data_IF_783759783991
#
_entry.id   IF_783759783991
#
_cell.length_a   1.000
_cell.length_b   1.000
_cell.length_c   1.000
_cell.angle_alpha   90.00
_cell.angle_beta   90.00
_cell.angle_gamma   90.00
#
_symmetry.space_group_name_H-M   'P 1'
#
loop_
_entity.id
_entity.type
_entity.pdbx_description
1 polymer ?
#
# COMPACT_ATOMS: atom_id res chain seq x y z
N UNK A 1 28.14 16.75 5.75
CA UNK A 1 26.98 16.30 5.03
C UNK A 1 26.65 15.00 5.74
N UNK A 2 25.70 14.84 6.30
CA UNK A 2 25.09 13.60 7.04
C UNK A 2 24.73 12.72 5.32
N UNK A 3 24.71 11.30 4.83
CA UNK A 3 24.24 10.73 4.40
C UNK A 3 23.18 9.14 4.69
N UNK A 4 21.91 9.62 4.38
CA UNK A 4 20.80 8.58 5.49
C UNK A 4 20.06 8.05 4.07
N UNK A 5 19.97 6.52 4.44
CA UNK A 5 19.53 5.62 3.73
C UNK A 5 17.84 5.50 4.44
N UNK A 6 16.74 5.59 3.66
CA UNK A 6 15.54 5.14 4.61
C UNK A 6 14.56 4.34 3.40
N UNK A 7 14.89 2.97 4.24
CA UNK A 7 14.02 1.57 3.31
C UNK A 7 12.43 1.40 3.30
N UNK A 8 11.68 1.94 2.40
CA UNK A 8 10.57 2.10 1.73
C UNK A 8 10.31 3.71 2.06
N UNK A 9 9.54 3.74 0.76
CA UNK A 9 8.50 5.18 0.27
C UNK A 9 7.45 5.15 0.35
N UNK A 10 6.85 4.70 1.67
CA UNK A 10 5.49 4.65 2.17
C UNK A 10 5.19 5.97 2.84
N UNK A 11 4.50 6.50 3.84
CA UNK A 11 3.74 7.50 5.03
C UNK A 11 5.06 7.57 5.63
N UNK A 12 5.39 6.88 6.75
CA UNK A 12 6.40 6.41 7.50
C UNK A 12 8.18 7.09 6.74
N UNK A 13 8.63 6.56 5.65
CA UNK A 13 9.89 6.85 4.64
C UNK A 13 9.81 8.64 4.99
N UNK A 14 8.58 9.03 3.94
CA UNK A 14 8.37 10.61 3.55
C UNK A 14 8.45 11.45 4.87
N UNK A 15 7.73 10.75 6.23
CA UNK A 15 7.78 11.56 7.40
C UNK A 15 9.09 11.74 8.27
N UNK A 16 9.98 10.54 7.68
CA UNK A 16 11.21 10.20 7.92
C UNK A 16 12.00 11.17 7.13
N UNK A 17 11.77 11.10 6.20
CA UNK A 17 12.77 12.10 5.32
C UNK A 17 12.27 13.83 5.54
N UNK A 18 11.03 14.20 5.49
CA UNK A 18 11.01 15.16 5.81
C UNK A 18 11.20 16.15 7.52
N UNK A 19 11.83 14.93 8.36
CA UNK A 19 11.64 15.24 9.60
C UNK A 19 13.45 15.67 9.90
N UNK A 20 14.20 14.61 9.01
CA UNK A 20 15.55 14.91 8.42
C UNK A 20 16.22 16.29 8.11
N UNK A 21 15.06 16.77 7.00
CA UNK A 21 14.86 17.82 6.37
C UNK A 21 15.06 18.80 7.30
N UNK A 22 14.27 19.35 8.52
CA UNK A 22 13.54 19.72 9.26
C UNK A 22 14.75 19.74 10.15
N UNK A 23 15.85 19.16 10.56
CA UNK A 23 16.79 18.95 12.02
C UNK A 23 18.17 19.40 10.93
N UNK A 24 18.37 18.77 10.24
CA UNK A 24 19.24 19.05 9.45
C UNK A 24 20.01 20.23 7.81
N UNK A 25 18.42 20.49 7.50
CA UNK A 25 18.55 21.62 6.59
C UNK A 25 19.68 21.07 5.10
N UNK A 26 19.88 21.89 4.65
CA UNK A 26 21.60 21.44 3.71
C UNK A 26 22.76 20.02 3.82
N UNK A 27 22.60 20.20 5.11
CA UNK A 27 23.43 19.04 5.30
C UNK A 27 22.92 17.82 5.51
N UNK A 28 22.20 17.40 5.09
CA UNK A 28 21.96 15.86 4.81
C UNK A 28 21.72 15.43 3.48
N UNK A 29 21.63 14.58 2.91
CA UNK A 29 21.41 13.74 2.03
C UNK A 29 20.16 12.45 2.12
N UNK A 30 19.30 12.52 1.53
CA UNK A 30 18.61 11.26 2.06
C UNK A 30 18.37 10.42 0.44
N UNK A 31 18.54 9.44 0.55
CA UNK A 31 18.27 8.31 -0.04
C UNK A 31 16.65 6.95 0.18
N UNK A 32 15.88 7.31 -0.67
CA UNK A 32 14.67 6.94 -0.20
C UNK A 32 14.65 5.40 -1.53
N UNK A 33 15.09 3.95 -1.03
CA UNK A 33 14.83 2.90 -1.39
C UNK A 33 13.57 2.00 -0.92
N UNK A 34 13.03 1.73 -2.30
CA UNK A 34 12.30 1.19 -2.01
C UNK A 34 11.98 -0.56 -3.44
N UNK A 35 11.31 -0.97 -2.98
CA UNK A 35 11.29 -2.46 -3.83
C UNK A 35 10.45 -2.26 -4.80
N UNK A 36 9.30 -1.22 -4.92
CA UNK A 36 8.20 -0.93 -5.58
C UNK A 36 9.29 0.21 -6.46
N UNK A 37 8.94 0.18 -8.03
CA UNK A 37 9.30 1.17 -8.41
C UNK A 37 8.86 2.52 -8.69
N UNK A 38 7.82 2.46 -8.27
CA UNK A 38 6.85 3.98 -7.58
C UNK A 38 6.89 4.41 -6.15
N UNK A 39 6.78 5.39 -5.99
CA UNK A 39 6.56 5.28 -4.41
C UNK A 39 5.26 5.70 -4.18
N UNK A 40 5.33 6.04 -2.59
CA UNK A 40 3.99 6.17 -1.64
C UNK A 40 3.52 5.02 -1.26
N UNK A 41 3.72 3.97 -1.19
CA UNK A 41 3.55 3.07 -0.68
C UNK A 41 1.83 2.79 -0.47
N UNK A 42 1.10 2.75 0.59
CA UNK A 42 -0.15 2.67 1.24
C UNK A 42 -0.60 3.83 0.69
N UNK A 43 -0.52 4.89 0.46
CA UNK A 43 -1.31 5.98 -0.46
C UNK A 43 -1.78 5.39 -1.64
N UNK A 44 -0.83 5.10 -2.59
CA UNK A 44 -1.10 4.39 -3.60
C UNK A 44 -1.83 3.18 -3.62
N UNK A 45 -1.17 1.94 -2.82
CA UNK A 45 -1.79 0.58 -2.67
C UNK A 45 -2.59 0.26 -1.94
N UNK A 46 -2.92 0.88 -0.96
CA UNK A 46 -3.46 0.81 0.17
C UNK A 46 -4.83 1.30 0.60
N UNK A 47 -5.30 2.75 -0.14
CA UNK A 47 -5.88 3.75 0.24
C UNK A 47 -7.12 3.35 -0.74
N UNK A 48 -8.25 3.07 -0.41
CA UNK A 48 -9.66 2.54 -1.31
C UNK A 48 -9.32 3.65 -2.75
N UNK A 49 -9.46 3.54 -3.92
CA UNK A 49 -9.59 3.98 -4.91
C UNK A 49 -10.34 5.78 -5.04
N UNK A 50 -11.67 5.37 -4.35
CA UNK A 50 -12.64 6.40 -4.05
C UNK A 50 -12.35 7.31 -3.03
N UNK A 51 -11.43 7.53 -2.17
CA UNK A 51 -11.03 8.16 -0.64
C UNK A 51 -9.78 9.15 -1.56
N UNK A 52 -10.25 9.89 -2.50
CA UNK A 52 -9.23 10.65 -3.08
C UNK A 52 -8.67 11.93 -2.57
N UNK A 53 -9.61 12.30 -1.21
CA UNK A 53 -9.26 13.04 -0.01
C UNK A 53 -7.93 12.84 0.66
N UNK A 54 -8.09 11.35 1.31
CA UNK A 54 -6.86 10.63 1.65
C UNK A 54 -5.83 11.06 1.13
N UNK A 55 -5.92 10.18 -0.45
CA UNK A 55 -4.72 9.98 -1.58
C UNK A 55 -4.06 11.32 -1.48
N UNK A 56 -4.95 12.76 -1.34
CA UNK A 56 -4.07 14.09 -1.38
C UNK A 56 -3.07 14.15 -0.78
N UNK A 57 -2.97 13.66 0.48
CA UNK A 57 -1.31 13.56 1.25
C UNK A 57 -0.08 13.11 0.42
N UNK A 58 0.09 12.66 -0.75
CA UNK A 58 0.76 12.20 -1.44
C UNK A 58 1.52 13.99 -2.31
N UNK A 59 0.38 14.63 -2.57
CA UNK A 59 1.26 16.17 -2.97
C UNK A 59 2.33 16.90 -1.51
N UNK A 60 1.89 16.46 -0.21
CA UNK A 60 2.90 16.82 0.80
C UNK A 60 4.38 16.08 0.71
N UNK A 61 4.46 14.81 -0.14
CA UNK A 61 5.17 14.20 -0.58
C UNK A 61 6.14 14.15 -1.41
N UNK A 62 5.24 14.80 -2.65
CA UNK A 62 5.75 15.37 -3.65
C UNK A 62 6.53 16.33 -3.23
N UNK A 63 7.13 17.29 -2.20
CA UNK A 63 7.46 18.48 -1.95
C UNK A 63 8.86 18.08 -1.76
N UNK A 64 8.43 16.46 -0.30
CA UNK A 64 10.25 15.85 -0.15
C UNK A 64 10.80 15.61 -1.37
N UNK A 65 9.81 14.37 -2.21
CA UNK A 65 10.51 13.77 -2.87
C UNK A 65 11.32 14.52 -4.07
N UNK A 66 10.52 16.07 -4.28
CA UNK A 66 11.05 16.57 -5.46
C UNK A 66 12.50 17.55 -5.03
N UNK A 67 12.75 17.35 -3.12
CA UNK A 67 13.41 18.53 -3.01
C UNK A 67 14.76 17.95 -3.28
N UNK A 68 15.88 19.18 -3.69
CA UNK A 68 17.49 18.62 -4.37
C UNK A 68 18.23 17.62 -3.21
N UNK A 69 17.90 17.51 -2.26
CA UNK A 69 18.96 16.70 -0.90
C UNK A 69 18.21 15.14 -0.86
N UNK A 70 16.98 15.13 -1.34
CA UNK A 70 16.35 13.81 -1.73
C UNK A 70 16.24 12.78 -2.88
N UNK A 71 16.75 11.89 -3.07
CA UNK A 71 16.67 10.86 -3.87
C UNK A 71 15.76 9.59 -3.96
N UNK A 72 14.68 9.12 -4.83
CA UNK A 72 14.09 7.82 -4.77
C UNK A 72 14.97 7.10 -5.58
N UNK A 73 15.00 5.64 -5.09
CA UNK A 73 15.73 4.44 -5.90
C UNK A 73 14.81 3.34 -5.89
N UNK A 74 14.24 3.42 -6.82
CA UNK A 74 13.06 2.15 -6.69
C UNK A 74 13.54 1.17 -7.41
N UNK A 75 12.64 0.16 -7.12
CA UNK A 75 13.19 -1.40 -7.93
C UNK A 75 14.18 -2.07 -7.47
N UNK A 76 14.90 -1.69 -5.72
CA UNK A 76 15.66 -1.83 -5.16
C UNK A 76 14.99 -2.81 -4.15
N UNK A 77 15.25 -3.92 -4.18
CA UNK A 77 14.46 -4.93 -2.92
C UNK A 77 16.04 -5.29 -1.86
N UNK A 78 15.82 -4.64 -0.84
CA UNK A 78 16.67 -4.96 0.65
C UNK A 78 17.00 -6.27 0.56
N UNK A 79 18.00 -6.76 1.19
CA UNK A 79 17.71 -8.21 1.28
C UNK A 79 18.33 -9.43 0.47
N UNK A 80 18.06 -9.00 -1.27
CA UNK A 80 18.75 -9.21 -2.47
C UNK A 80 19.22 -8.46 -3.29
N UNK A 81 19.07 -7.26 -3.62
CA UNK A 81 19.87 -6.43 -4.29
C UNK A 81 20.82 -5.75 -3.59
N UNK A 82 20.65 -5.53 -2.33
CA UNK A 82 21.91 -5.12 -0.87
C UNK A 82 21.00 -5.43 0.05
N UNK A 83 22.33 -5.43 1.09
CA UNK A 83 22.09 -6.51 2.41
C UNK A 83 22.42 -5.13 3.54
N UNK A 84 21.43 -4.86 4.45
CA UNK A 84 21.76 -4.15 5.03
C UNK A 84 22.89 -3.63 5.96
N UNK A 85 23.88 -4.63 6.31
CA UNK A 85 25.39 -4.51 6.15
C UNK A 85 25.87 -3.51 4.95
N UNK A 86 25.95 -4.05 4.43
CA UNK A 86 25.90 -3.04 2.92
C UNK A 86 26.24 -2.09 3.49
N UNK A 87 24.56 -1.29 3.46
CA UNK A 87 23.73 -0.07 3.51
C UNK A 87 24.54 0.82 4.85
N UNK A 88 24.72 0.09 5.88
CA UNK A 88 25.49 1.06 7.01
C UNK A 88 26.74 0.82 6.89
N UNK A 89 27.90 0.10 6.10
CA UNK A 89 29.20 1.05 5.24
C UNK A 89 28.72 1.80 4.50
N UNK A 90 27.42 2.02 4.08
CA UNK A 90 27.73 3.65 2.85
C UNK A 90 26.91 5.00 3.28
N UNK A 91 26.06 4.31 4.17
CA UNK A 91 25.68 5.64 5.24
C UNK A 91 25.45 5.78 6.28
N UNK A 92 25.56 7.31 6.60
CA UNK A 92 25.75 7.06 8.58
C UNK A 92 24.52 6.89 9.18
N UNK A 93 23.01 6.94 8.60
CA UNK A 93 22.32 5.67 8.66
C UNK A 93 21.43 5.00 8.21
N UNK A 94 20.52 3.92 8.85
CA UNK A 94 19.80 3.32 7.51
C UNK A 94 18.32 3.37 8.67
N UNK A 95 16.89 4.18 8.19
CA UNK A 95 16.09 3.80 8.79
C UNK A 95 14.98 3.03 8.25
N UNK A 96 14.68 1.70 8.91
CA UNK A 96 13.64 1.22 8.34
C UNK A 96 11.93 1.66 8.59
N UNK A 97 11.81 1.51 7.23
CA UNK A 97 10.39 1.77 7.23
C UNK A 97 9.16 1.33 6.24
N UNK A 98 9.62 -0.14 5.92
CA UNK A 98 8.99 -1.12 5.34
C UNK A 98 7.37 -1.28 5.11
N UNK A 99 6.74 -0.80 6.09
CA UNK A 99 5.65 -0.99 6.83
C UNK A 99 5.47 -2.20 6.79
N UNK A 100 4.05 -2.66 6.74
CA UNK A 100 3.67 -4.47 6.67
C UNK A 100 2.99 -4.86 5.45
N UNK A 101 3.92 -5.31 4.57
CA UNK A 101 3.71 -6.08 2.98
C UNK A 101 2.33 -7.26 3.35
N UNK A 102 2.34 -7.98 3.77
CA UNK A 102 1.29 -9.34 4.23
C UNK A 102 0.29 -9.05 5.11
N UNK A 103 -0.46 -10.16 4.76
CA UNK A 103 -1.48 -10.18 5.54
C UNK A 103 -1.16 -11.23 6.88
N UNK A 104 -1.82 -11.18 7.99
CA UNK A 104 -2.02 -11.83 9.07
C UNK A 104 -2.37 -13.19 8.63
N UNK A 105 -2.64 -14.56 8.77
CA UNK A 105 -2.89 -15.50 8.74
C UNK A 105 -4.23 -15.48 9.49
N UNK A 106 -5.80 -16.12 9.04
CA UNK A 106 -6.78 -15.84 9.51
C UNK A 106 -6.53 -17.26 10.88
N UNK A 107 -6.62 -17.31 11.58
CA UNK A 107 -6.66 -18.72 13.01
C UNK A 107 -7.74 -18.55 13.13
N UNK A 108 -9.14 -19.39 12.46
CA UNK A 108 -9.70 -20.23 12.97
C UNK A 108 -10.17 -20.95 11.97
N UNK A 109 -11.13 -21.80 11.79
CA UNK A 109 -11.29 -23.46 11.44
C UNK A 109 -11.97 -22.30 9.70
N UNK A 110 -11.35 -23.16 8.83
CA UNK A 110 -11.73 -22.89 7.33
C UNK A 110 -11.12 -21.32 6.98
N UNK A 111 -9.64 -20.86 7.73
CA UNK A 111 -9.39 -19.58 7.27
C UNK A 111 -8.59 -19.88 6.14
N UNK A 112 -8.33 -21.19 5.84
CA UNK A 112 -7.42 -21.99 4.39
C UNK A 112 -8.02 -21.86 3.83
N UNK A 113 -9.39 -22.09 3.76
CA UNK A 113 -10.13 -22.71 2.33
C UNK A 113 -10.07 -21.55 1.02
N UNK A 114 -10.01 -22.22 -0.39
CA UNK A 114 -10.85 -21.38 -1.40
C UNK A 114 -11.32 -20.57 -1.74
N UNK A 115 -11.22 -19.19 -1.75
CA UNK A 115 -12.11 -17.71 -1.34
C UNK A 115 -11.67 -17.07 -0.52
N UNK A 116 -11.20 -17.53 0.53
CA UNK A 116 -10.62 -16.80 1.52
C UNK A 116 -9.42 -15.69 1.33
N UNK A 117 -9.56 -14.70 1.38
CA UNK A 117 -8.55 -13.75 0.47
C UNK A 117 -7.75 -12.96 1.67
N UNK A 118 -6.46 -12.64 1.91
CA UNK A 118 -6.47 -11.35 2.71
C UNK A 118 -6.58 -9.46 2.54
N UNK A 119 -6.82 -9.46 3.57
CA UNK A 119 -7.26 -7.83 2.69
C UNK A 119 -6.25 -6.91 2.29
N UNK A 120 -4.77 -7.10 2.08
CA UNK A 120 -3.64 -6.50 1.67
C UNK A 120 -3.95 -7.05 -0.16
N UNK A 121 -3.81 -8.53 0.22
CA UNK A 121 -3.97 -9.15 -0.99
C UNK A 121 -5.62 -7.98 -2.14
N UNK A 122 -6.58 -8.23 -1.16
CA UNK A 122 -7.72 -7.80 -2.43
C UNK A 122 -7.55 -6.37 -2.39
N UNK A 123 -7.12 -5.30 -1.50
CA UNK A 123 -6.54 -4.00 -1.89
C UNK A 123 -5.87 -3.41 -2.55
N UNK A 124 -4.53 -4.41 -2.52
CA UNK A 124 -3.93 -4.26 -3.45
C UNK A 124 -4.14 -4.60 -4.74
N UNK A 125 -4.80 -5.63 -5.42
CA UNK A 125 -5.72 -6.18 -6.24
C UNK A 125 -6.21 -4.62 -7.15
N UNK A 126 -7.23 -4.04 -6.86
CA UNK A 126 -8.03 -3.36 -6.99
C UNK A 126 -7.33 -1.88 -7.14
N UNK A 127 -5.91 -1.24 -6.32
CA UNK A 127 -5.64 -0.35 -6.44
C UNK A 127 -4.04 -0.90 -7.37
N UNK A 128 -4.10 -2.01 -8.52
CA UNK A 128 -2.94 -2.44 -9.06
C UNK A 128 -1.89 -2.34 -8.40
N UNK A 129 -1.73 -3.01 -7.26
CA UNK A 129 -0.46 -3.75 -6.39
C UNK A 129 0.01 -4.84 -7.66
N UNK A 130 1.65 -4.41 -8.25
CA UNK A 130 1.98 -5.65 -9.00
C UNK A 130 1.80 -7.26 -8.74
N UNK A 131 2.47 -7.18 -7.52
CA UNK A 131 2.76 -8.56 -6.61
C UNK A 131 0.56 -9.27 -6.37
N UNK A 132 0.23 -8.63 -7.20
CA UNK A 132 -1.48 -8.79 -6.24
C UNK A 132 -2.22 -8.42 -8.43
N UNK A 133 -1.48 -8.38 -9.38
CA UNK A 133 -2.16 -8.61 -10.69
C UNK A 133 -2.94 -10.05 -10.78
N UNK A 134 -2.28 -10.81 -10.72
CA UNK A 134 -2.47 -12.17 -11.09
C UNK A 134 -3.94 -12.51 -10.22
N UNK A 135 -4.39 -12.05 -9.07
CA UNK A 135 -5.34 -12.58 -7.68
C UNK A 135 -6.72 -12.22 -8.59
N UNK A 136 -7.61 -13.48 -8.65
CA UNK A 136 -8.83 -13.52 -9.17
C UNK A 136 -9.62 -13.79 -8.13
N UNK A 137 -10.03 -12.69 -7.08
CA UNK A 137 -11.05 -12.71 -6.28
C UNK A 137 -13.02 -13.61 -6.83
N UNK A 138 -13.05 -14.38 -6.12
CA UNK A 138 -14.11 -15.11 -6.50
C UNK A 138 -15.97 -14.10 -6.44
N UNK A 139 -15.90 -13.08 -7.26
CA UNK A 139 -16.95 -12.38 -6.92
C UNK A 139 -18.14 -13.08 -8.06
N UNK A 140 -18.41 -13.82 -8.43
CA UNK A 140 -19.44 -15.02 -8.87
C UNK A 140 -20.32 -15.17 -7.52
N UNK A 141 -19.61 -15.45 -6.43
CA UNK A 141 -20.47 -15.78 -5.31
C UNK A 141 -21.82 -15.26 -4.84
N UNK A 142 -22.53 -15.35 -4.43
CA UNK A 142 -23.89 -14.79 -4.48
C UNK A 142 -23.54 -13.65 -2.89
N UNK A 143 -22.88 -13.66 -2.02
CA UNK A 143 -22.23 -13.32 -1.07
C UNK A 143 -20.80 -13.01 -0.59
N UNK A 144 -20.73 -12.14 0.24
CA UNK A 144 -19.28 -12.09 0.99
C UNK A 144 -19.00 -11.65 2.19
N UNK A 145 -18.42 -12.51 2.99
CA UNK A 145 -18.45 -12.46 4.63
C UNK A 145 -16.89 -11.05 4.31
N UNK A 146 -17.20 -10.23 4.99
CA UNK A 146 -15.93 -9.26 5.32
C UNK A 146 -15.46 -9.45 6.92
N UNK A 147 -14.20 -10.05 7.46
CA UNK A 147 -13.89 -10.13 8.80
C UNK A 147 -13.15 -9.37 9.26
N UNK A 148 -13.30 -8.23 10.65
CA UNK A 148 -13.07 -6.98 10.71
C UNK A 148 -14.12 -5.93 10.86
N UNK A 149 -13.55 -4.98 11.95
CA UNK A 149 -14.20 -3.96 11.86
C UNK A 149 -13.18 -2.62 11.82
N UNK A 150 -12.28 -2.64 11.29
CA UNK A 150 -11.62 -1.02 11.07
C UNK A 150 -11.90 -0.64 9.60
N UNK A 151 -10.85 0.10 9.72
CA UNK A 151 -10.88 1.37 8.36
C UNK A 151 -11.44 0.43 6.70
N UNK A 152 -10.20 -0.74 7.04
CA UNK A 152 -10.09 -1.39 5.70
C UNK A 152 -11.34 -2.54 5.34
N UNK A 153 -11.66 -2.90 6.52
CA UNK A 153 -12.92 -3.61 6.38
C UNK A 153 -14.08 -3.26 6.17
N UNK A 154 -14.17 -1.91 6.25
CA UNK A 154 -15.15 -1.04 5.99
C UNK A 154 -15.25 -0.80 4.13
N UNK A 155 -13.91 -0.30 3.84
CA UNK A 155 -13.74 -0.01 2.62
C UNK A 155 -14.14 -1.31 1.57
N UNK A 156 -13.11 -2.37 2.13
CA UNK A 156 -13.31 -3.72 1.61
C UNK A 156 -15.02 -3.82 1.29
N UNK A 157 -15.68 -4.16 2.32
CA UNK A 157 -17.54 -4.25 2.52
C UNK A 157 -18.17 -3.18 1.04
N UNK A 158 -17.44 -1.71 1.34
CA UNK A 158 -18.21 -0.67 0.75
C UNK A 158 -17.61 -1.30 -1.09
N UNK A 159 -16.30 -1.09 -1.59
CA UNK A 159 -15.64 -1.26 -2.45
C UNK A 159 -16.62 -2.61 -3.21
N UNK A 160 -16.67 -3.97 -2.67
CA UNK A 160 -17.65 -4.79 -3.12
C UNK A 160 -19.39 -4.61 -2.95
N UNK A 161 -20.33 -3.63 -2.63
CA UNK A 161 -21.32 -3.01 -2.77
C UNK A 161 -21.45 -2.57 -3.60
N UNK A 162 -20.37 -1.57 -3.86
CA UNK A 162 -20.46 -0.36 -5.05
C UNK A 162 -21.13 -0.64 -6.58
N UNK A 163 -22.14 0.04 -6.95
CA UNK A 163 -21.95 -0.03 -8.73
C UNK A 163 -21.20 0.57 -9.32
N UNK A 164 -20.92 0.07 -11.00
CA UNK A 164 -19.88 0.67 -11.71
C UNK A 164 -19.83 2.35 -11.45
N UNK A 165 -21.14 2.94 -11.64
CA UNK A 165 -21.52 4.40 -11.63
C UNK A 165 -20.97 5.35 -10.27
N UNK A 166 -20.88 4.20 -9.45
CA UNK A 166 -20.22 5.26 -7.65
C UNK A 166 -18.83 4.94 -7.87
N UNK A 167 -18.48 4.48 -9.00
CA UNK A 167 -16.44 4.27 -9.25
C UNK A 167 -16.32 5.67 -9.94
N UNK A 168 -16.67 6.15 -10.59
CA UNK A 168 -16.84 7.88 -10.84
C UNK A 168 -15.93 8.58 -10.20
N UNK A 169 -14.77 9.29 -11.34
CA UNK A 169 -13.74 10.02 -9.85
C UNK A 169 -13.07 9.11 -9.54
N UNK A 170 -12.59 7.98 -8.88
CA UNK A 170 -12.04 7.00 -8.59
C UNK A 170 -10.57 6.44 -9.50
N UNK A 171 -9.63 5.98 -8.77
CA UNK A 171 -8.56 5.56 -9.30
C UNK A 171 -8.37 4.02 -9.64
N UNK A 172 -9.60 3.52 -9.84
CA UNK A 172 -9.56 1.92 -9.40
C UNK A 172 -8.97 1.45 -11.06
N UNK A 173 -8.03 0.59 -10.66
CA UNK A 173 -7.28 0.17 -12.25
C UNK A 173 -8.82 -0.93 -13.16
N UNK A 174 -8.66 -0.75 -14.01
CA UNK A 174 -9.11 -0.91 -15.19
C UNK A 174 -9.66 -2.59 -15.06
N UNK A 175 -8.99 -3.62 -14.75
CA UNK A 175 -9.22 -4.87 -14.76
C UNK A 175 -9.95 -5.20 -13.60
N UNK A 176 -9.75 -4.68 -11.96
CA UNK A 176 -10.62 -4.41 -10.83
C UNK A 176 -12.32 -3.97 -11.38
N UNK A 177 -12.17 -2.96 -11.83
CA UNK A 177 -13.30 -1.92 -12.29
C UNK A 177 -14.16 -2.96 -12.72
N UNK A 178 -13.88 -4.00 -13.84
CA UNK A 178 -14.71 -4.77 -14.95
C UNK A 178 -15.20 -5.72 -14.37
N UNK A 179 -14.15 -6.65 -13.51
CA UNK A 179 -14.55 -7.84 -12.35
C UNK A 179 -15.47 -7.27 -11.40
N UNK A 180 -15.00 -6.39 -10.97
CA UNK A 180 -16.54 -6.13 -9.49
C UNK A 180 -17.72 -5.34 -10.09
N UNK A 181 -17.31 -4.77 -11.87
CA UNK A 181 -18.77 -4.40 -12.87
C UNK A 181 -19.72 -5.65 -12.76
N UNK A 182 -19.30 -6.57 -12.66
CA UNK A 182 -20.01 -8.07 -13.45
C UNK A 182 -19.66 -8.68 -11.83
N UNK A 183 -19.49 -8.46 -11.27
CA UNK A 183 -19.91 -9.18 -9.45
C UNK A 183 -21.58 -9.53 -9.16
N UNK A 184 -21.63 -10.82 -8.92
CA UNK A 184 -22.99 -11.39 -8.31
C UNK A 184 -23.01 -10.66 -6.77
N UNK A 185 -22.39 -10.60 -6.46
CA UNK A 185 -22.57 -10.63 -5.19
C UNK A 185 -23.70 -8.94 -4.78
N UNK A 186 -24.44 -9.61 -4.22
CA UNK A 186 -26.11 -8.84 -3.85
C UNK A 186 -25.71 -8.57 -1.96
N UNK A 187 -25.41 -8.99 -1.07
CA UNK A 187 -24.78 -8.72 0.24
C UNK A 187 -23.62 -8.50 1.01
N UNK A 188 -22.52 -8.02 1.54
CA UNK A 188 -21.49 -8.07 1.91
C UNK A 188 -22.19 -7.55 3.78
N UNK A 189 -21.41 -8.57 4.62
CA UNK A 189 -21.61 -8.54 6.32
C UNK A 189 -19.95 -8.75 6.64
N UNK A 190 -20.16 -7.46 7.27
CA UNK A 190 -18.81 -7.00 8.07
C UNK A 190 -19.28 -8.07 10.01
N UNK A 191 -18.40 -8.58 10.29
CA UNK A 191 -18.38 -9.06 11.52
C UNK A 191 -16.95 -8.81 12.53
N UNK A 192 -16.99 -8.87 13.41
CA UNK A 192 -15.88 -8.80 14.41
C UNK A 192 -15.07 -9.97 14.89
N UNK A 193 -13.68 -10.46 14.06
CA UNK A 193 -13.13 -11.89 15.11
C UNK A 193 -13.69 -11.33 16.75
N UNK A 194 -13.93 -12.25 17.28
CA UNK A 194 -14.04 -12.56 18.73
C UNK A 194 -13.03 -12.08 19.56
#
# INVERSE_FOLDING_TARGET
MRHIAVIGSGPAGYYSAEALQKLYGDEVRIDMIDRMPVPYGLIRFGVAPDHQSIKAVQKRYEKVALSDNVRFCGNVLVGRDVSIPELLELYDAVILATGAPADAPLEIEGGDLPGVIGSAGFVGWYNGHPEYADLDPPLDAAAAAVIGNGNVALDVARILAKTPAEFVGSDIVAHAFGALGNASIRGSTSRRPW
#
